data_IF_509887142931
#
_entry.id   IF_509887142931
#
_cell.length_a   1.000
_cell.length_b   1.000
_cell.length_c   1.000
_cell.angle_alpha   90.00
_cell.angle_beta   90.00
_cell.angle_gamma   90.00
#
_symmetry.space_group_name_H-M   'P 1'
#
loop_
_entity.id
_entity.type
_entity.pdbx_description
1 polymer ?
#
# COMPACT_ATOMS: atom_id res chain seq x y z
N UNK A 1 23.24 -4.63 6.44
CA UNK A 1 22.29 -5.48 6.66
C UNK A 1 21.46 -4.61 6.22
N UNK A 2 20.57 -4.51 4.88
CA UNK A 2 19.47 -3.18 5.18
C UNK A 2 18.02 -3.83 4.49
N UNK A 3 17.41 -2.91 3.74
CA UNK A 3 16.15 -3.36 3.06
C UNK A 3 16.48 -3.16 1.59
N UNK A 4 15.66 -3.65 0.67
CA UNK A 4 15.17 -3.52 -0.60
C UNK A 4 13.83 -3.26 -0.88
N UNK A 5 13.26 -2.12 -1.49
CA UNK A 5 12.05 -1.97 -1.49
C UNK A 5 11.46 -1.04 -3.00
N UNK A 6 10.45 -1.23 -3.14
CA UNK A 6 9.58 -0.85 -4.75
C UNK A 6 8.37 -0.50 -4.33
N UNK A 7 8.71 1.04 -4.62
CA UNK A 7 7.73 2.35 -5.05
C UNK A 7 6.79 1.66 -6.00
N UNK A 8 5.86 2.21 -6.23
CA UNK A 8 4.60 2.26 -7.27
C UNK A 8 4.07 3.98 -7.55
N UNK A 9 4.15 4.30 -8.56
CA UNK A 9 3.97 5.16 -9.06
C UNK A 9 2.25 5.47 -9.54
N UNK A 10 1.33 6.51 -8.81
CA UNK A 10 -0.24 6.79 -9.09
C UNK A 10 -0.24 8.21 -9.92
N UNK A 11 -0.53 8.72 -11.05
CA UNK A 11 -0.70 7.63 -12.11
C UNK A 11 0.73 7.16 -12.59
N UNK A 12 1.29 6.28 -13.87
CA UNK A 12 2.24 6.35 -14.22
C UNK A 12 2.97 7.49 -14.79
N UNK A 13 4.27 7.84 -14.45
CA UNK A 13 5.32 9.03 -14.97
C UNK A 13 5.71 8.72 -16.10
N UNK A 14 5.55 9.06 -17.33
CA UNK A 14 5.87 8.78 -18.67
C UNK A 14 6.23 7.33 -19.04
N UNK A 15 7.07 6.75 -19.23
CA UNK A 15 7.40 5.04 -19.02
C UNK A 15 7.63 4.63 -17.18
N UNK A 16 7.65 5.38 -16.80
CA UNK A 16 8.65 4.68 -15.36
C UNK A 16 6.98 4.40 -14.57
N UNK A 17 6.46 3.30 -14.09
CA UNK A 17 5.94 2.89 -12.96
C UNK A 17 6.34 2.66 -11.71
N UNK A 18 7.46 2.20 -11.42
CA UNK A 18 8.10 2.09 -10.26
C UNK A 18 9.57 2.09 -9.87
N UNK A 19 10.08 2.43 -8.94
CA UNK A 19 11.15 2.27 -8.51
C UNK A 19 11.58 1.70 -8.00
N UNK A 20 12.77 1.00 -7.58
CA UNK A 20 13.61 -0.15 -7.20
C UNK A 20 14.62 0.51 -6.14
N UNK A 21 14.66 0.61 -4.92
CA UNK A 21 16.01 1.39 -3.98
C UNK A 21 16.64 0.36 -2.76
N UNK A 22 17.33 0.85 -2.23
CA UNK A 22 18.41 -0.25 -1.06
C UNK A 22 18.20 1.20 -0.13
N UNK A 23 17.73 1.29 0.96
CA UNK A 23 18.21 1.77 2.38
C UNK A 23 18.22 0.83 3.35
N UNK A 24 19.13 1.00 4.86
CA UNK A 24 19.34 0.74 5.91
C UNK A 24 17.77 1.40 6.69
N UNK A 25 17.71 2.52 6.57
CA UNK A 25 16.09 2.68 6.75
C UNK A 25 15.08 3.42 6.04
N UNK A 26 14.18 2.40 5.51
CA UNK A 26 13.52 2.69 4.12
C UNK A 26 12.33 3.33 4.81
N UNK A 27 11.96 3.95 6.08
CA UNK A 27 10.85 4.98 6.44
C UNK A 27 11.99 6.38 6.31
N UNK A 28 12.83 6.42 6.60
CA UNK A 28 13.82 7.73 5.98
C UNK A 28 13.71 7.83 4.75
N UNK A 29 13.72 6.76 3.84
CA UNK A 29 14.18 6.83 2.76
C UNK A 29 12.71 7.17 1.76
N UNK A 30 12.04 6.12 2.42
CA UNK A 30 10.44 6.71 1.65
C UNK A 30 10.28 8.29 1.97
N UNK A 31 10.41 8.79 3.11
CA UNK A 31 10.35 10.13 3.35
C UNK A 31 10.57 11.07 2.50
N UNK A 32 11.67 10.76 1.85
CA UNK A 32 12.63 12.04 1.05
C UNK A 32 12.35 11.70 -0.60
N UNK A 33 11.75 10.45 -0.94
CA UNK A 33 11.26 10.40 -1.77
C UNK A 33 10.04 11.01 -1.85
N UNK A 34 8.83 11.10 -1.24
CA UNK A 34 7.64 11.89 -1.06
C UNK A 34 7.95 13.39 -0.89
N UNK A 35 8.98 13.71 -0.90
CA UNK A 35 9.88 15.24 -0.19
C UNK A 35 10.64 15.92 -1.52
N UNK A 36 10.38 14.72 -2.86
CA UNK A 36 11.27 14.89 -3.83
C UNK A 36 12.76 14.82 -3.61
N UNK A 37 13.21 14.45 -2.38
CA UNK A 37 14.35 14.86 -2.30
C UNK A 37 15.41 13.45 -2.45
N UNK A 38 14.78 12.63 -2.61
CA UNK A 38 14.66 11.06 -2.77
C UNK A 38 15.79 10.96 -4.57
N UNK A 39 15.37 10.30 -5.19
CA UNK A 39 16.35 9.55 -6.53
C UNK A 39 15.94 10.57 -7.62
N UNK A 40 16.53 11.07 -8.99
CA UNK A 40 16.20 12.19 -9.62
C UNK A 40 14.54 12.23 -10.60
N UNK A 41 14.41 10.03 -10.43
CA UNK A 41 13.52 9.66 -11.31
C UNK A 41 12.02 10.18 -10.17
N UNK A 42 12.00 9.81 -8.90
CA UNK A 42 10.69 10.17 -8.03
C UNK A 42 10.98 11.83 -7.68
N UNK A 43 12.03 12.55 -7.85
CA UNK A 43 12.00 14.22 -7.65
C UNK A 43 10.78 14.63 -8.75
N UNK A 44 11.36 14.38 -10.32
CA UNK A 44 10.65 15.12 -11.00
C UNK A 44 9.06 13.77 -10.63
N UNK A 45 8.79 13.20 -10.29
CA UNK A 45 7.29 12.42 -10.34
C UNK A 45 6.97 13.37 -9.63
N UNK A 46 7.42 13.42 -8.08
CA UNK A 46 6.92 14.62 -7.07
C UNK A 46 6.60 15.80 -7.56
N UNK A 47 7.58 16.68 -8.62
CA UNK A 47 7.38 17.86 -9.02
C UNK A 47 6.38 17.99 -10.29
N UNK A 48 5.93 16.69 -10.48
CA UNK A 48 4.76 16.58 -11.39
C UNK A 48 3.46 15.90 -11.19
N UNK A 49 3.08 16.21 -10.01
CA UNK A 49 2.37 16.26 -8.98
C UNK A 49 1.77 14.16 -9.33
N UNK A 50 2.98 13.32 -9.04
CA UNK A 50 2.42 12.02 -9.24
C UNK A 50 2.65 11.71 -7.57
N UNK A 51 1.32 11.05 -7.52
CA UNK A 51 1.81 10.37 -6.02
C UNK A 51 2.57 9.31 -5.88
N UNK A 52 3.17 8.82 -4.91
CA UNK A 52 4.18 8.08 -4.80
C UNK A 52 3.95 6.89 -3.44
N UNK A 53 3.82 5.90 -3.83
CA UNK A 53 3.23 4.36 -2.45
C UNK A 53 4.32 3.71 -2.04
N UNK A 54 4.52 3.38 -1.35
CA UNK A 54 5.45 1.99 -1.07
C UNK A 54 4.80 0.89 -1.05
N UNK A 55 4.72 0.10 -2.05
CA UNK A 55 4.26 -1.19 -2.52
C UNK A 55 5.28 -2.70 -2.39
N UNK A 56 6.29 -2.47 -1.99
CA UNK A 56 7.00 -3.51 -1.11
C UNK A 56 8.34 -3.24 -0.21
N UNK A 57 8.50 -4.12 0.29
CA UNK A 57 9.73 -4.42 0.88
C UNK A 57 10.04 -5.03 1.30
N UNK A 58 11.65 -6.00 0.99
CA UNK A 58 12.37 -7.01 1.05
C UNK A 58 13.80 -6.85 2.21
N UNK A 59 13.53 -8.27 2.60
CA UNK A 59 15.39 -7.98 3.51
C UNK A 59 15.99 -7.95 2.64
N UNK A 60 17.38 -7.65 2.82
CA UNK A 60 18.41 -7.92 1.47
C UNK A 60 19.50 -7.01 1.74
N UNK A 61 20.14 -6.96 0.74
CA UNK A 61 21.03 -6.46 0.32
C UNK A 61 20.92 -5.35 -1.47
N UNK A 62 22.46 -4.61 -1.63
CA UNK A 62 22.17 -4.00 -2.69
C UNK A 62 23.12 -5.44 -3.97
N UNK A 63 22.99 -6.32 -3.51
CA UNK A 63 22.81 -7.72 -4.50
C UNK A 63 21.38 -7.75 -4.95
N UNK A 64 20.56 -8.20 -3.93
CA UNK A 64 19.34 -8.22 -4.69
C UNK A 64 18.90 -7.32 -4.85
N UNK A 65 18.59 -6.23 -4.66
CA UNK A 65 18.39 -4.90 -5.52
C UNK A 65 18.98 -4.82 -6.87
N UNK A 66 20.39 -5.19 -7.16
CA UNK A 66 20.33 -5.12 -8.19
C UNK A 66 20.04 -6.41 -9.16
N UNK A 67 19.66 -7.59 -8.00
CA UNK A 67 19.10 -8.42 -9.26
C UNK A 67 17.54 -8.37 -10.42
N UNK A 68 16.99 -7.68 -8.79
CA UNK A 68 15.48 -6.92 -9.08
C UNK A 68 15.49 -6.20 -10.01
N UNK A 69 16.62 -5.58 -10.29
CA UNK A 69 15.96 -4.13 -11.23
C UNK A 69 17.05 -4.66 -12.43
N UNK A 70 17.64 -6.07 -12.80
CA UNK A 70 18.00 -6.69 -14.10
C UNK A 70 16.97 -7.48 -14.41
N UNK A 71 15.88 -7.94 -13.32
CA UNK A 71 15.15 -8.83 -14.27
C UNK A 71 13.98 -7.93 -14.69
N UNK A 72 13.93 -6.39 -14.55
CA UNK A 72 13.42 -5.97 -15.17
C UNK A 72 11.52 -6.25 -15.15
N UNK A 73 11.04 -7.02 -14.42
CA UNK A 73 9.48 -6.98 -14.00
C UNK A 73 9.09 -6.35 -12.46
N UNK A 74 9.09 -5.38 -12.69
CA UNK A 74 8.54 -4.61 -11.68
C UNK A 74 7.20 -4.64 -11.41
N UNK A 75 6.49 -4.19 -12.92
CA UNK A 75 5.10 -4.77 -12.20
C UNK A 75 4.40 -6.24 -11.64
N UNK A 76 5.34 -7.11 -11.75
CA UNK A 76 5.16 -8.41 -11.24
C UNK A 76 5.21 -8.91 -10.02
N UNK A 77 6.26 -7.67 -9.45
CA UNK A 77 6.67 -7.40 -7.87
C UNK A 77 5.91 -7.03 -7.25
N UNK A 78 4.89 -6.10 -8.25
CA UNK A 78 3.77 -4.88 -7.38
C UNK A 78 2.57 -5.63 -6.84
N UNK A 79 2.39 -5.35 -5.75
CA UNK A 79 1.20 -5.64 -5.19
C UNK A 79 -0.15 -4.99 -5.87
N UNK A 80 0.65 -3.83 -6.16
CA UNK A 80 -0.99 -2.50 -6.82
C UNK A 80 -0.93 -2.89 -7.76
N UNK A 81 -0.33 -3.40 -8.92
CA UNK A 81 -0.27 -4.02 -10.19
C UNK A 81 -0.68 -5.28 -10.34
N UNK A 82 -0.15 -6.03 -9.65
CA UNK A 82 -0.38 -8.15 -9.65
C UNK A 82 -0.42 -8.30 -7.99
N UNK A 83 -1.88 -8.44 -7.73
CA UNK A 83 -2.41 -8.64 -5.82
C UNK A 83 -1.64 -10.37 -5.90
N UNK A 84 -1.30 -11.05 -7.29
CA UNK A 84 -0.67 -12.19 -6.82
C UNK A 84 0.39 -12.12 -6.06
N UNK A 85 0.90 -11.11 -6.38
CA UNK A 85 2.53 -10.77 -5.80
C UNK A 85 3.02 -11.31 -4.34
N UNK A 86 1.81 -10.93 -3.45
CA UNK A 86 1.82 -11.57 -2.03
C UNK A 86 1.83 -12.93 -2.28
N UNK A 87 1.27 -13.62 -2.73
CA UNK A 87 1.24 -15.48 -2.56
C UNK A 87 2.67 -15.87 -2.62
N UNK A 88 3.68 -15.37 -3.16
CA UNK A 88 5.10 -15.52 -3.78
C UNK A 88 5.67 -15.45 -2.79
N UNK A 89 5.91 -14.31 -1.80
CA UNK A 89 6.71 -13.63 -0.90
C UNK A 89 6.16 -14.84 0.53
N UNK A 90 4.76 -15.42 0.62
CA UNK A 90 4.13 -15.67 1.75
C UNK A 90 4.99 -16.78 1.85
N UNK A 91 4.63 -17.45 0.53
CA UNK A 91 5.20 -19.59 0.25
C UNK A 91 6.76 -19.47 0.87
N UNK A 92 7.27 -18.25 0.38
CA UNK A 92 8.83 -18.62 0.59
C UNK A 92 9.61 -18.43 1.54
N UNK A 93 8.13 -17.39 2.55
CA UNK A 93 8.49 -17.59 4.32
C UNK A 93 7.75 -18.37 5.04
N UNK A 94 7.13 -19.47 4.32
CA UNK A 94 6.64 -19.73 5.44
C UNK A 94 5.96 -20.19 6.03
N UNK A 95 4.90 -18.72 6.01
CA UNK A 95 3.59 -18.24 6.52
C UNK A 95 2.53 -18.27 5.98
N UNK A 96 1.91 -19.91 6.11
CA UNK A 96 0.48 -20.38 5.74
C UNK A 96 -0.59 -19.80 6.73
N UNK A 97 -1.55 -18.94 5.97
CA UNK A 97 -3.03 -18.83 6.84
C UNK A 97 -2.86 -17.19 7.93
N UNK A 98 -1.90 -16.91 8.05
CA UNK A 98 -1.84 -15.89 8.75
C UNK A 98 -2.70 -14.28 8.55
N UNK A 99 -2.60 -13.83 7.15
CA UNK A 99 -2.74 -13.01 6.25
C UNK A 99 -4.44 -12.46 5.82
N UNK A 100 -4.94 -13.80 5.60
CA UNK A 100 -5.84 -14.33 5.00
C UNK A 100 -6.96 -13.99 6.18
N UNK A 101 -6.76 -14.11 7.53
CA UNK A 101 -7.17 -14.13 8.73
C UNK A 101 -7.73 -12.88 9.11
N UNK A 102 -6.61 -11.57 9.00
CA UNK A 102 -7.17 -10.15 9.04
C UNK A 102 -7.97 -9.55 8.24
N UNK A 103 -7.96 -9.81 6.80
CA UNK A 103 -8.97 -9.20 6.35
C UNK A 103 -10.45 -9.98 6.44
N UNK A 104 -10.76 -11.34 6.98
CA UNK A 104 -11.41 -11.48 7.28
C UNK A 104 -12.06 -11.04 8.40
N UNK A 105 -11.58 -11.09 9.45
CA UNK A 105 -11.50 -10.07 10.75
C UNK A 105 -11.88 -8.55 10.32
N UNK A 106 -11.21 -7.77 9.54
CA UNK A 106 -11.86 -6.68 9.33
C UNK A 106 -12.63 -6.55 8.97
N UNK A 107 -13.44 -7.57 7.77
CA UNK A 107 -14.55 -7.64 7.04
C UNK A 107 -15.73 -8.28 7.86
N UNK A 108 -15.48 -8.95 8.86
CA UNK A 108 -16.22 -9.57 10.25
C UNK A 108 -16.33 -8.09 11.14
N UNK A 109 -15.73 -7.32 11.18
CA UNK A 109 -15.31 -6.46 12.69
C UNK A 109 -16.69 -5.24 11.59
N UNK A 110 -16.26 -5.04 10.36
CA UNK A 110 -17.21 -3.88 9.71
C UNK A 110 -18.50 -4.36 9.23
N UNK A 111 -19.03 -5.96 8.87
CA UNK A 111 -19.83 -6.40 8.58
C UNK A 111 -21.06 -5.90 9.94
N UNK A 112 -20.77 -5.93 11.23
CA UNK A 112 -20.96 -5.43 12.44
C UNK A 112 -22.19 -4.20 12.18
N UNK A 113 -21.57 -2.91 11.86
CA UNK A 113 -21.87 -1.93 12.10
C UNK A 113 -22.84 -1.56 10.64
N UNK A 114 -22.96 -1.79 9.60
CA UNK A 114 -23.98 -1.48 8.72
C UNK A 114 -25.26 -2.01 9.03
N UNK A 115 -25.93 -2.96 10.21
CA UNK A 115 -27.24 -3.21 10.58
C UNK A 115 -27.65 -2.79 11.62
N UNK A 116 -26.47 -1.87 12.45
CA UNK A 116 -26.97 -0.82 13.27
C UNK A 116 -27.24 0.89 12.96
N UNK A 117 -27.02 1.09 12.07
CA UNK A 117 -27.43 2.43 11.29
C UNK A 117 -28.00 3.01 10.30
N UNK A 118 -28.95 1.95 10.11
CA UNK A 118 -30.40 1.61 9.41
C UNK A 118 -31.87 1.78 10.47
N UNK A 119 -31.58 1.96 11.82
CA UNK A 119 -32.16 2.38 12.96
C UNK A 119 -32.52 4.09 14.13
N UNK A 120 -31.19 4.47 13.18
CA UNK A 120 -30.99 6.14 13.89
C UNK A 120 -31.40 7.21 13.32
N UNK A 121 -32.47 6.97 12.56
CA UNK A 121 -32.88 8.02 11.86
C UNK A 121 -34.37 8.38 11.38
N UNK A 122 -35.11 7.69 12.12
CA UNK A 122 -36.80 7.67 12.34
C UNK A 122 -37.22 7.73 13.93
N UNK A 123 -36.42 8.61 14.88
CA UNK A 123 -36.70 9.65 16.39
C UNK A 123 -36.05 10.35 16.50
N UNK A 124 -36.27 11.30 15.45
CA UNK A 124 -36.32 13.28 15.74
C UNK A 124 -37.45 13.85 15.56
N UNK A 125 -38.32 13.41 15.65
CA UNK A 125 -39.82 13.91 16.12
C UNK A 125 -40.72 13.03 16.99
N UNK A 126 -40.83 13.49 18.34
CA UNK A 126 -41.48 13.57 19.52
C UNK A 126 -41.26 15.12 19.93
N UNK A 127 -42.31 15.43 20.19
CA UNK A 127 -42.94 15.94 21.58
C UNK A 127 -42.81 17.89 21.73
N UNK A 128 -43.75 18.69 20.93
CA UNK A 128 -44.58 19.56 21.33
C UNK A 128 -45.82 20.13 20.49
N UNK A 129 -46.96 19.71 20.67
CA UNK A 129 -47.82 19.76 22.10
C UNK A 129 -49.11 19.51 21.47
N UNK A 130 -50.17 18.96 22.40
CA UNK A 130 -51.54 18.10 21.84
C UNK A 130 -52.52 19.43 21.88
N UNK A 131 -53.83 20.01 21.42
CA UNK A 131 -54.90 20.73 21.26
C UNK A 131 -56.17 19.76 20.44
N UNK A 132 -57.00 19.30 20.44
CA UNK A 132 -58.37 19.26 20.33
C UNK A 132 -58.87 18.20 20.91
#
# INVERSE_FOLDING_TARGET
>A
MGYVYLIHFRPRYKQAGHYLGYADDVRARFAEHLRGKGARLTQVAVENGIALELARVWKGDRKLERRLKNHKHSPLLCPRCNPQAHRRAAAEMGLVAAELKIDNLLQRLGAKDVEANAVASMERDEMLTPIL
#
